data_IF_529754077621
#
_entry.id   IF_529754077621
#
_cell.length_a   1.000
_cell.length_b   1.000
_cell.length_c   1.000
_cell.angle_alpha   90.00
_cell.angle_beta   90.00
_cell.angle_gamma   90.00
#
_symmetry.space_group_name_H-M   'P 1'
#
loop_
_entity.id
_entity.type
_entity.pdbx_description
1 polymer ?
#
# COMPACT_ATOMS: atom_id res chain seq x y z
N UNK A 1 1.18 25.88 -13.11
CA UNK A 1 0.99 25.04 -12.22
C UNK A 1 1.33 24.43 -11.38
N UNK A 2 2.53 24.28 -10.65
CA UNK A 2 2.68 23.22 -9.56
C UNK A 2 2.18 22.33 -9.33
N UNK A 3 2.40 20.61 -9.49
CA UNK A 3 1.46 19.66 -8.62
C UNK A 3 2.11 19.53 -7.39
N UNK A 4 1.14 19.36 -6.18
CA UNK A 4 2.12 18.88 -4.90
C UNK A 4 1.73 17.44 -4.77
N UNK A 5 2.67 17.21 -4.20
CA UNK A 5 2.66 15.03 -3.34
C UNK A 5 1.93 15.63 -1.99
N UNK A 6 1.43 14.18 -1.79
CA UNK A 6 0.97 14.54 -0.23
C UNK A 6 1.08 13.39 -0.06
N UNK A 7 1.22 13.12 1.61
CA UNK A 7 1.36 11.96 2.47
C UNK A 7 0.24 10.80 2.66
N UNK A 8 0.52 9.98 2.01
CA UNK A 8 -0.90 9.03 2.00
C UNK A 8 -0.63 7.60 3.38
N UNK A 9 -1.62 7.12 4.23
CA UNK A 9 -1.23 6.20 4.04
C UNK A 9 -2.03 5.26 3.09
N UNK A 10 -1.68 4.16 3.18
CA UNK A 10 -2.22 2.55 2.65
C UNK A 10 -2.47 1.35 3.18
N UNK A 11 -3.72 0.55 3.72
CA UNK A 11 -3.61 -0.23 4.29
C UNK A 11 -3.90 -1.08 3.33
N UNK A 12 -3.01 -2.81 3.20
CA UNK A 12 -3.19 -3.40 2.37
C UNK A 12 -2.72 -5.02 3.09
N UNK A 13 -4.15 -5.34 3.57
CA UNK A 13 -4.36 -6.81 3.91
C UNK A 13 -3.59 -7.90 3.03
N UNK A 14 -2.01 -8.54 3.25
CA UNK A 14 -2.10 -10.01 2.56
C UNK A 14 -2.20 -11.10 3.61
N UNK A 15 -2.05 -12.21 2.41
CA UNK A 15 -1.55 -13.54 3.26
C UNK A 15 -0.15 -13.65 3.12
N UNK A 16 0.57 -13.94 4.58
CA UNK A 16 1.90 -14.28 4.58
C UNK A 16 2.16 -15.54 4.74
N UNK A 17 2.93 -16.09 3.26
CA UNK A 17 3.40 -17.62 2.98
C UNK A 17 4.18 -18.32 4.29
N UNK A 18 4.88 -17.34 4.73
CA UNK A 18 5.88 -17.78 5.76
C UNK A 18 5.39 -18.51 6.72
N UNK A 19 3.98 -17.78 6.97
CA UNK A 19 3.20 -18.05 8.67
C UNK A 19 1.96 -18.27 8.12
N UNK A 20 1.76 -18.14 7.12
CA UNK A 20 0.29 -18.64 6.80
C UNK A 20 -1.28 -18.07 7.35
N UNK A 21 -0.86 -16.74 7.90
CA UNK A 21 -1.12 -15.40 8.98
C UNK A 21 -1.65 -14.72 7.69
N UNK A 22 -3.22 -13.82 8.34
CA UNK A 22 -3.38 -13.20 7.38
C UNK A 22 -2.78 -11.70 7.99
N UNK A 23 -1.55 -10.77 7.46
CA UNK A 23 -1.72 -9.58 8.07
C UNK A 23 -1.75 -8.43 7.20
N UNK A 24 -1.81 -6.89 7.96
CA UNK A 24 -2.19 -5.71 7.19
C UNK A 24 -0.97 -4.98 7.58
N UNK A 25 -0.67 -4.33 6.49
CA UNK A 25 0.91 -3.66 6.20
C UNK A 25 0.32 -2.20 6.10
N UNK A 26 0.60 -0.98 6.92
CA UNK A 26 0.41 -0.05 6.77
C UNK A 26 1.48 0.81 5.81
N UNK A 27 1.67 1.63 4.51
CA UNK A 27 2.33 2.05 3.84
C UNK A 27 1.98 3.57 3.22
N UNK A 28 3.29 4.17 3.97
CA UNK A 28 3.04 5.51 3.72
C UNK A 28 3.77 5.62 2.24
N UNK A 29 3.02 6.41 1.33
CA UNK A 29 3.82 7.05 0.55
C UNK A 29 3.36 8.54 0.28
N UNK A 30 4.63 8.86 -0.51
CA UNK A 30 4.12 10.58 -1.05
C UNK A 30 3.43 10.30 -2.59
N UNK A 31 2.34 11.17 -2.84
CA UNK A 31 1.96 11.12 -4.28
C UNK A 31 1.18 12.12 -4.43
N UNK A 32 0.53 12.51 -5.72
CA UNK A 32 -0.04 13.27 -6.41
C UNK A 32 -1.75 13.30 -5.77
N UNK A 33 -2.11 11.81 -5.73
CA UNK A 33 -3.28 11.76 -5.50
C UNK A 33 -3.56 9.82 -5.05
N UNK A 34 -4.75 9.62 -4.58
CA UNK A 34 -4.93 8.92 -3.76
C UNK A 34 -4.90 7.68 -4.93
N UNK A 35 -4.99 7.31 -5.29
CA UNK A 35 -5.19 6.29 -6.89
C UNK A 35 -3.51 6.08 -7.48
N UNK A 36 -2.81 6.92 -7.02
CA UNK A 36 -0.87 6.98 -7.24
C UNK A 36 -0.39 6.28 -6.25
N UNK A 37 -1.08 6.83 -4.80
CA UNK A 37 -0.70 6.32 -3.68
C UNK A 37 -0.94 4.34 -3.24
N UNK A 38 -2.14 4.20 -4.24
CA UNK A 38 -2.71 2.88 -4.12
C UNK A 38 -1.47 2.23 -4.93
N UNK A 39 -1.11 2.60 -6.45
CA UNK A 39 -0.74 2.08 -7.17
C UNK A 39 1.29 1.88 -6.45
N UNK A 40 1.77 3.46 -5.63
CA UNK A 40 2.88 2.64 -5.04
C UNK A 40 2.49 1.77 -3.72
N UNK A 41 1.87 1.62 -3.59
CA UNK A 41 1.77 1.14 -2.54
C UNK A 41 1.88 -0.65 -2.88
N UNK A 42 1.50 -1.04 -3.90
CA UNK A 42 1.20 -1.96 -4.03
C UNK A 42 2.46 -2.88 -5.07
N UNK A 43 3.12 -1.51 -5.64
CA UNK A 43 4.03 -1.78 -6.52
C UNK A 43 5.19 -1.96 -4.87
N UNK A 44 5.38 -1.70 -4.23
CA UNK A 44 5.89 -1.59 -2.80
C UNK A 44 6.05 -3.20 -2.29
N UNK A 45 4.54 -3.51 -2.07
CA UNK A 45 4.40 -5.02 -1.22
C UNK A 45 4.35 -5.58 -2.19
N UNK A 46 4.53 -6.02 -3.32
CA UNK A 46 4.41 -7.26 -3.85
C UNK A 46 6.11 -6.98 -4.27
N UNK A 47 7.00 -6.64 -4.14
CA UNK A 47 8.01 -6.77 -4.29
C UNK A 47 8.56 -8.28 -3.41
N UNK A 48 7.48 -8.12 -2.25
CA UNK A 48 8.35 -9.12 -1.29
C UNK A 48 7.35 -10.51 -1.55
N UNK A 49 8.00 -11.64 -1.19
CA UNK A 49 7.92 -12.97 -2.00
C UNK A 49 6.88 -13.62 -0.99
N UNK A 50 6.78 -13.37 0.00
CA UNK A 50 5.88 -13.96 1.20
C UNK A 50 4.45 -13.28 0.90
N UNK A 51 4.24 -12.24 0.14
CA UNK A 51 3.05 -11.43 -0.03
C UNK A 51 2.21 -12.37 -0.82
N UNK A 52 0.75 -12.69 -0.67
CA UNK A 52 -0.10 -13.06 -1.69
C UNK A 52 -1.40 -12.66 -1.44
N UNK A 53 -1.86 -12.74 -2.07
CA UNK A 53 -3.45 -11.81 -2.12
C UNK A 53 -3.35 -11.15 -2.06
N UNK A 54 -3.03 -9.72 -1.89
CA UNK A 54 -2.33 -7.94 -1.40
C UNK A 54 -4.47 -7.57 -1.89
N UNK A 55 -4.93 -7.04 -0.67
CA UNK A 55 -5.71 -6.38 -1.27
C UNK A 55 -6.02 -5.12 0.01
N UNK A 56 -6.42 -3.92 -0.90
CA UNK A 56 -6.27 -2.96 -0.61
C UNK A 56 -7.75 -3.02 0.42
N UNK A 57 -7.62 -2.43 1.71
CA UNK A 57 -8.50 -2.31 2.62
C UNK A 57 -8.92 -0.87 2.53
N UNK A 58 -7.68 0.37 2.65
CA UNK A 58 -7.77 1.90 2.74
C UNK A 58 -7.11 2.56 2.44
N UNK A 59 -6.70 3.91 1.93
CA UNK A 59 -6.48 4.85 1.63
C UNK A 59 -6.85 6.41 2.44
N UNK A 60 -6.16 7.14 2.93
CA UNK A 60 -6.43 8.53 3.24
C UNK A 60 -4.88 9.23 3.34
N UNK A 61 -5.39 10.62 2.97
CA UNK A 61 -4.46 10.99 3.18
C UNK A 61 -3.83 12.16 4.00
N UNK A 62 -2.87 11.65 5.15
CA UNK A 62 -2.27 12.39 6.54
C UNK A 62 -2.50 13.70 6.51
#
# INVERSE_FOLDING_TARGET
>A
MRRMKYKYCVEIAYLDTDTDYIKIEYIETLSYNAREAKEDAYSYINCFSNVSHPTLMEVYRE
#
